data_IF_843941124375
#
_entry.id   IF_843941124375
#
_cell.length_a   1.000
_cell.length_b   1.000
_cell.length_c   1.000
_cell.angle_alpha   90.00
_cell.angle_beta   90.00
_cell.angle_gamma   90.00
#
_symmetry.space_group_name_H-M   'P 1'
#
loop_
_entity.id
_entity.type
_entity.pdbx_description
1 polymer ?
#
# COMPACT_ATOMS: atom_id res chain seq x y z
N UNK A 1 -4.70 3.12 16.40
CA UNK A 1 -4.54 3.48 14.69
C UNK A 1 -5.63 2.77 13.90
N UNK A 2 -6.63 3.92 13.68
CA UNK A 2 -7.11 3.01 11.99
C UNK A 2 -6.42 3.29 10.73
N UNK A 3 -6.80 2.46 9.65
CA UNK A 3 -6.35 2.61 8.67
C UNK A 3 -6.20 3.94 7.67
N UNK A 4 -7.80 4.85 8.10
CA UNK A 4 -7.95 6.50 8.04
C UNK A 4 -6.75 7.34 8.16
N UNK A 5 -6.27 6.85 9.12
CA UNK A 5 -5.43 7.57 10.07
C UNK A 5 -3.93 7.65 9.06
N UNK A 6 -3.25 6.77 8.39
CA UNK A 6 -2.42 6.48 7.77
C UNK A 6 -1.98 6.94 6.52
N UNK A 7 -3.37 7.41 5.80
CA UNK A 7 -3.70 7.96 4.22
C UNK A 7 -4.12 8.65 4.13
N UNK A 8 -4.26 9.62 2.74
CA UNK A 8 -4.74 10.94 2.26
C UNK A 8 -5.13 10.83 0.98
N UNK A 9 -5.49 11.65 0.75
CA UNK A 9 -6.35 11.55 -0.91
C UNK A 9 -5.22 11.62 -1.62
N UNK A 10 -4.22 12.71 -1.42
CA UNK A 10 -3.10 12.80 -2.18
C UNK A 10 -2.01 11.53 -2.26
N UNK A 11 -2.04 10.79 -1.58
CA UNK A 11 -1.84 9.74 -1.36
C UNK A 11 -2.17 8.43 -2.06
N UNK A 12 -3.26 8.19 -2.96
CA UNK A 12 -4.49 7.59 -3.16
C UNK A 12 -4.30 7.68 -5.24
N UNK A 13 -4.11 7.02 -6.00
CA UNK A 13 -3.64 7.07 -7.01
C UNK A 13 -4.83 5.69 -8.18
N UNK A 14 -6.23 6.05 -8.51
CA UNK A 14 -6.74 5.27 -9.10
C UNK A 14 -6.60 4.91 -10.83
N UNK A 15 -6.63 3.58 -11.24
CA UNK A 15 -6.25 3.67 -12.65
C UNK A 15 -5.13 4.18 -13.29
N UNK A 16 -4.06 3.90 -11.95
CA UNK A 16 -2.36 3.81 -12.89
C UNK A 16 -2.01 3.20 -13.78
N UNK A 17 -2.06 3.97 -14.91
CA UNK A 17 -1.62 2.67 -16.50
C UNK A 17 -0.71 3.10 -16.64
N UNK A 18 0.25 3.66 -16.12
CA UNK A 18 1.76 3.69 -16.46
C UNK A 18 2.58 2.86 -15.70
N UNK A 19 1.74 2.13 -14.57
CA UNK A 19 2.69 0.67 -13.80
C UNK A 19 2.41 -0.15 -14.41
N UNK A 20 3.43 -0.74 -15.16
CA UNK A 20 3.44 -1.62 -15.65
C UNK A 20 4.59 -3.09 -15.30
N UNK A 21 4.78 -2.91 -14.15
CA UNK A 21 5.77 -4.22 -13.40
C UNK A 21 5.69 -3.56 -12.07
N UNK A 22 6.40 -4.59 -11.24
CA UNK A 22 6.61 -4.47 -9.65
C UNK A 22 7.49 -3.70 -9.60
N UNK A 23 8.32 -3.28 -10.23
CA UNK A 23 9.50 -2.46 -10.05
C UNK A 23 9.05 -1.07 -10.08
N UNK A 24 8.04 -0.95 -11.10
CA UNK A 24 7.29 0.23 -11.72
C UNK A 24 6.61 0.74 -10.56
N UNK A 25 5.67 0.12 -9.74
CA UNK A 25 4.93 0.23 -8.75
C UNK A 25 5.44 0.32 -7.57
N UNK A 26 6.03 -0.32 -7.35
CA UNK A 26 7.60 0.13 -6.40
C UNK A 26 7.65 1.32 -6.05
N UNK A 27 8.23 1.70 -7.38
CA UNK A 27 8.67 3.06 -7.82
C UNK A 27 7.32 4.54 -7.95
N UNK A 28 6.12 3.98 -7.92
CA UNK A 28 4.84 4.74 -8.09
C UNK A 28 4.69 5.17 -6.10
N UNK A 29 4.77 3.69 -5.49
CA UNK A 29 4.24 3.85 -4.50
C UNK A 29 5.37 4.94 -3.26
N UNK A 30 6.34 4.84 -3.97
CA UNK A 30 7.30 5.85 -3.01
C UNK A 30 7.03 7.06 -3.59
N UNK A 31 6.43 7.35 -4.55
CA UNK A 31 6.56 8.81 -4.72
C UNK A 31 5.42 9.41 -4.18
N UNK A 32 4.55 8.91 -3.58
CA UNK A 32 3.41 9.39 -3.12
C UNK A 32 3.96 8.69 -1.51
N UNK A 33 4.63 7.61 -1.25
CA UNK A 33 5.07 8.12 0.00
C UNK A 33 5.80 8.90 0.68
N UNK A 34 6.43 9.77 -0.49
CA UNK A 34 7.56 10.71 0.02
C UNK A 34 7.24 12.24 -0.41
N UNK A 35 5.80 12.41 -0.51
CA UNK A 35 4.98 13.61 -0.84
C UNK A 35 4.53 14.39 0.20
N UNK A 36 5.02 15.42 0.13
CA UNK A 36 4.75 16.16 1.50
C UNK A 36 5.64 16.42 2.44
N UNK A 37 6.87 15.26 2.23
CA UNK A 37 7.91 15.31 3.43
C UNK A 37 9.26 16.36 2.88
N UNK A 38 10.04 17.19 3.43
CA UNK A 38 11.10 17.19 3.32
C UNK A 38 12.49 16.56 3.61
N UNK A 39 12.51 15.75 4.87
CA UNK A 39 13.36 14.86 5.68
C UNK A 39 13.45 12.98 4.94
N UNK A 40 12.55 13.08 4.00
CA UNK A 40 12.35 11.84 3.32
C UNK A 40 12.32 11.89 1.90
N UNK A 41 13.64 11.47 1.06
CA UNK A 41 13.45 11.28 -0.48
C UNK A 41 12.47 10.03 -1.02
N UNK A 42 12.49 10.36 -2.25
CA UNK A 42 11.59 9.24 -2.95
C UNK A 42 12.67 8.10 -3.13
N UNK A 43 13.92 8.18 -2.92
CA UNK A 43 15.07 7.51 -3.50
C UNK A 43 15.17 6.36 -2.14
N UNK A 44 15.17 6.89 -0.83
CA UNK A 44 15.17 6.49 0.23
C UNK A 44 14.02 5.45 0.87
N UNK A 45 12.88 6.38 0.27
CA UNK A 45 11.60 5.24 0.36
C UNK A 45 11.58 4.07 -0.39
N UNK A 46 11.96 4.08 -1.96
CA UNK A 46 12.23 2.91 -3.02
C UNK A 46 12.95 1.90 -2.36
N UNK A 47 14.50 2.03 -1.96
CA UNK A 47 15.39 1.43 -1.59
C UNK A 47 14.85 0.54 -0.15
N UNK A 48 14.06 1.38 0.49
CA UNK A 48 13.73 0.40 1.48
C UNK A 48 12.68 -0.18 1.05
N UNK A 49 11.70 -0.10 0.10
CA UNK A 49 10.30 -1.38 -0.16
C UNK A 49 11.46 -2.17 -0.81
N UNK A 50 12.11 -1.82 -1.90
CA UNK A 50 12.75 -3.33 -2.90
C UNK A 50 13.63 -3.43 -1.49
N UNK A 51 14.12 -3.14 -0.64
CA UNK A 51 14.85 -4.15 0.08
C UNK A 51 14.24 -5.03 0.97
N UNK A 52 12.92 -4.50 1.53
CA UNK A 52 12.05 -5.48 2.23
C UNK A 52 11.39 -6.47 1.38
N UNK A 53 11.07 -6.01 0.13
CA UNK A 53 10.12 -6.78 -0.94
C UNK A 53 11.61 -8.31 -1.22
N UNK A 54 12.95 -8.10 -1.67
CA UNK A 54 13.81 -9.29 -1.70
C UNK A 54 13.65 -9.93 -0.52
N UNK A 55 14.02 -9.71 0.61
CA UNK A 55 13.82 -10.71 1.61
C UNK A 55 12.72 -11.88 1.36
N UNK A 56 11.06 -12.14 0.65
CA UNK A 56 10.26 -12.22 0.18
C UNK A 56 9.14 -11.41 0.07
N UNK A 57 8.52 -12.12 -0.80
CA UNK A 57 7.37 -10.86 -2.09
C UNK A 57 6.28 -10.71 -0.90
N UNK A 58 5.42 -9.75 -0.61
CA UNK A 58 5.03 -8.75 -0.14
C UNK A 58 3.71 -8.64 -0.65
N UNK A 59 2.95 -9.61 -1.77
CA UNK A 59 1.72 -10.34 -2.57
C UNK A 59 1.07 -11.16 -1.29
N UNK A 60 -0.55 -10.56 -0.96
CA UNK A 60 -1.06 -11.45 -0.04
C UNK A 60 -1.50 -12.19 -1.16
N UNK A 61 -1.85 -12.23 -2.28
CA UNK A 61 -2.67 -12.78 -3.23
C UNK A 61 -4.03 -12.31 -3.31
N UNK A 62 -4.95 -13.07 -4.21
CA UNK A 62 -6.35 -12.45 -4.27
C UNK A 62 -6.00 -10.87 -5.00
N UNK A 63 -5.07 -10.84 -5.98
CA UNK A 63 -4.68 -9.40 -6.75
C UNK A 63 -4.17 -8.13 -5.54
N UNK A 64 -3.80 -8.47 -4.15
CA UNK A 64 -3.65 -7.65 -3.54
C UNK A 64 -2.04 -7.60 -2.97
N UNK A 65 -1.21 -6.37 -3.12
CA UNK A 65 0.46 -6.59 -2.35
C UNK A 65 0.32 -5.35 -0.86
N UNK A 66 0.92 -5.58 -0.03
CA UNK A 66 1.54 -4.88 1.00
C UNK A 66 2.81 -4.48 0.71
N UNK A 67 3.08 -4.24 0.39
CA UNK A 67 4.87 -3.22 0.06
C UNK A 67 5.15 -2.66 1.34
N UNK A 68 6.03 -3.05 2.04
CA UNK A 68 6.27 -1.98 3.46
C UNK A 68 7.89 -1.72 3.96
N UNK A 69 7.98 -0.28 4.15
CA UNK A 69 9.67 -0.29 4.64
C UNK A 69 9.89 0.73 5.99
N UNK A 70 11.04 0.39 6.60
CA UNK A 70 11.62 2.01 7.06
C UNK A 70 12.36 2.50 7.00
N UNK A 71 12.22 4.13 7.17
CA UNK A 71 13.15 5.16 7.06
C UNK A 71 13.20 5.46 8.38
N UNK A 72 14.56 5.93 8.38
CA UNK A 72 15.16 6.76 9.70
C UNK A 72 14.37 7.99 10.62
N UNK A 73 14.37 9.27 9.11
CA UNK A 73 14.08 9.87 9.28
C UNK A 73 12.37 9.90 9.43
N UNK A 74 12.05 8.95 9.19
CA UNK A 74 10.15 9.13 9.02
C UNK A 74 9.51 9.11 10.68
N UNK A 75 8.99 10.31 10.76
CA UNK A 75 8.27 10.99 11.84
C UNK A 75 6.86 9.94 12.21
N UNK A 76 6.30 9.56 10.92
CA UNK A 76 4.97 8.95 11.55
C UNK A 76 5.14 7.78 10.62
N UNK A 77 3.91 6.59 11.21
CA UNK A 77 3.55 5.66 10.12
C UNK A 77 2.56 6.18 9.05
N UNK A 78 2.81 5.91 7.49
CA UNK A 78 2.44 6.34 6.72
C UNK A 78 1.72 5.76 5.71
N UNK A 79 0.79 5.68 5.08
CA UNK A 79 0.06 5.07 3.74
C UNK A 79 -0.18 5.55 2.60
N UNK A 80 0.54 4.72 1.47
CA UNK A 80 0.08 4.95 0.12
C UNK A 80 -1.18 4.01 -0.28
N UNK A 81 -1.70 4.31 -1.14
CA UNK A 81 -2.15 3.51 -2.49
C UNK A 81 -2.82 3.61 -3.71
N UNK A 82 -2.45 2.50 -4.53
CA UNK A 82 -2.66 2.19 -5.99
C UNK A 82 -3.35 1.62 -6.49
N UNK A 83 -4.12 1.74 -7.05
CA UNK A 83 -5.51 0.35 -7.71
C UNK A 83 -4.87 0.93 -9.89
N UNK A 84 -4.57 -0.46 -9.70
CA UNK A 84 -4.54 -0.94 -11.54
C UNK A 84 -5.69 -1.33 -12.09
N UNK A 85 -4.95 -0.84 -13.87
CA UNK A 85 -6.24 -1.57 -14.26
C UNK A 85 -5.90 -2.79 -14.81
N UNK A 86 -4.57 -2.88 -15.70
CA UNK A 86 -4.26 -4.61 -15.33
C UNK A 86 -3.22 -4.81 -14.62
N UNK A 87 -3.43 -6.01 -13.12
CA UNK A 87 -2.70 -6.28 -12.83
C UNK A 87 -1.01 -6.33 -12.86
N UNK A 88 0.08 -6.86 -11.74
CA UNK A 88 1.13 -6.84 -12.31
C UNK A 88 1.97 -8.43 -11.98
N UNK A 89 2.25 -8.58 -12.62
CA UNK A 89 3.53 -10.02 -11.81
C UNK A 89 3.68 -9.20 -11.00
N UNK A 90 3.52 -9.73 -9.36
CA UNK A 90 4.32 -9.59 -8.42
C UNK A 90 5.05 -10.59 -7.17
N UNK A 91 4.91 -11.42 -7.98
CA UNK A 91 5.25 -12.46 -7.10
C UNK A 91 4.53 -12.90 -5.97
N UNK A 92 3.01 -12.82 -6.15
CA UNK A 92 2.02 -13.17 -5.17
C UNK A 92 2.25 -14.59 -4.99
N UNK A 93 1.82 -15.02 -3.78
CA UNK A 93 1.45 -16.62 -3.37
C UNK A 93 0.88 -17.24 -3.66
N UNK A 94 -0.42 -17.07 -4.41
CA UNK A 94 -1.32 -17.67 -5.46
C UNK A 94 -1.35 -17.14 -7.05
N UNK A 95 0.63 -16.64 -7.34
CA UNK A 95 0.45 -16.40 -9.06
C UNK A 95 -0.53 -15.74 -9.35
N UNK A 96 -1.36 -15.10 -9.00
CA UNK A 96 -2.50 -13.97 -9.48
C UNK A 96 -1.90 -12.89 -9.71
N UNK A 97 -2.11 -11.81 -10.29
CA UNK A 97 -1.11 -10.33 -10.92
C UNK A 97 -1.77 -9.81 -9.82
N UNK A 98 -1.47 -8.87 -9.48
CA UNK A 98 -1.57 -7.84 -8.29
C UNK A 98 -1.93 -6.58 -9.24
N UNK A 99 -3.42 -5.92 -8.47
CA UNK A 99 -3.80 -4.67 -9.00
C UNK A 99 -4.46 -3.83 -8.16
N UNK A 100 -4.40 -3.85 -6.55
CA UNK A 100 -4.49 -3.78 -5.67
C UNK A 100 -3.17 -3.29 -4.85
N UNK A 101 -2.74 -2.45 -4.58
CA UNK A 101 -1.49 -2.60 -3.68
C UNK A 101 -1.30 -0.96 -2.23
N UNK A 102 -1.30 -1.59 -1.26
CA UNK A 102 -1.46 -0.52 -0.30
C UNK A 102 0.02 -0.60 0.59
N UNK A 103 0.88 0.21 0.27
CA UNK A 103 2.17 0.43 0.80
C UNK A 103 2.06 0.81 1.66
N UNK A 104 2.84 0.76 2.78
CA UNK A 104 3.64 1.25 4.07
C UNK A 104 4.66 1.59 4.77
N UNK A 105 4.94 2.97 4.85
CA UNK A 105 6.53 3.46 5.39
C UNK A 105 6.08 3.79 6.96
N UNK A 106 7.19 3.25 7.88
CA UNK A 106 7.28 3.33 8.94
C UNK A 106 8.76 4.05 10.28
N UNK A 107 8.53 4.21 10.70
CA UNK A 107 10.12 4.44 11.55
C UNK A 107 10.56 3.48 11.87
N UNK A 108 11.87 4.21 11.86
CA UNK A 108 12.94 2.48 11.84
C UNK A 108 12.55 2.15 13.43
N UNK A 109 12.96 3.22 14.40
CA UNK A 109 12.34 2.31 15.71
C UNK A 109 11.00 1.93 16.27
N UNK A 110 10.28 1.66 15.08
CA UNK A 110 8.77 1.03 15.18
C UNK A 110 9.26 0.16 15.39
N UNK A 111 8.27 -0.65 16.68
CA UNK A 111 8.72 -2.60 16.52
C UNK A 111 7.20 -3.23 16.24
N UNK A 112 6.28 -3.13 17.42
CA UNK A 112 5.01 -3.62 17.34
C UNK A 112 3.80 -3.15 16.76
N UNK A 113 3.67 -1.52 16.46
CA UNK A 113 2.83 -0.88 16.47
C UNK A 113 2.43 -1.41 14.59
N UNK A 114 3.71 -1.34 13.97
CA UNK A 114 3.64 -1.78 12.12
C UNK A 114 3.19 -3.15 12.68
N UNK A 115 3.53 -4.03 13.34
CA UNK A 115 2.96 -5.55 12.56
C UNK A 115 1.25 -5.29 13.31
N UNK A 116 0.87 -4.68 14.08
CA UNK A 116 -0.12 -4.42 14.08
C UNK A 116 -1.10 -3.72 13.12
N UNK A 117 -0.99 -2.79 12.36
CA UNK A 117 -1.30 -2.29 11.19
C UNK A 117 -1.10 -3.30 10.04
N UNK A 118 0.22 -3.83 9.73
CA UNK A 118 0.00 -4.54 8.85
C UNK A 118 -1.11 -5.77 9.08
N UNK A 119 -1.58 -6.50 10.39
CA UNK A 119 -2.39 -7.34 10.39
C UNK A 119 -3.94 -6.30 9.89
N UNK A 120 -3.77 -5.38 10.42
CA UNK A 120 -5.21 -4.78 9.76
C UNK A 120 -5.81 -4.33 8.60
N UNK A 121 -4.16 -4.09 7.81
CA UNK A 121 -4.22 -3.86 6.56
C UNK A 121 -4.57 -5.29 5.56
N UNK A 122 -4.27 -6.72 5.91
CA UNK A 122 -4.13 -7.55 5.74
C UNK A 122 -5.75 -8.44 5.77
N UNK A 123 -6.26 -7.98 7.01
CA UNK A 123 -7.57 -8.29 7.51
C UNK A 123 -8.38 -7.71 6.81
N UNK A 124 -8.51 -6.13 6.55
CA UNK A 124 -9.50 -5.27 5.75
C UNK A 124 -8.94 -5.83 3.90
N UNK A 125 -8.17 -6.12 3.59
CA UNK A 125 -7.91 -6.84 2.15
C UNK A 125 -8.36 -7.89 2.27
N UNK A 126 -8.75 -9.08 3.44
CA UNK A 126 -9.33 -10.47 2.98
C UNK A 126 -10.68 -10.37 2.66
N UNK A 127 -11.39 -9.47 2.90
CA UNK A 127 -12.48 -9.45 2.25
C UNK A 127 -12.80 -9.20 0.86
N UNK A 128 -13.37 -9.88 0.31
CA UNK A 128 -13.57 -10.31 -1.44
C UNK A 128 -14.46 -8.88 -1.42
N UNK A 129 -15.60 -9.05 -0.88
CA UNK A 129 -16.33 -7.64 -0.95
C UNK A 129 -15.90 -6.31 -0.94
N UNK A 130 -15.16 -5.53 -0.03
CA UNK A 130 -14.20 -4.88 -0.33
C UNK A 130 -12.76 -4.57 -1.08
N UNK A 131 -12.64 -5.86 -1.61
CA UNK A 131 -11.48 -5.67 -2.82
C UNK A 131 -12.15 -5.57 -3.88
N UNK A 132 -13.65 -6.39 -4.15
CA UNK A 132 -14.51 -5.84 -5.46
C UNK A 132 -15.08 -4.48 -5.48
N UNK A 133 -15.09 -3.95 -4.43
CA UNK A 133 -15.71 -2.33 -4.12
C UNK A 133 -14.54 -1.50 -4.35
N UNK A 134 -13.51 -1.98 -4.02
CA UNK A 134 -12.27 -0.69 -4.18
C UNK A 134 -11.92 -1.14 -5.99
N UNK A 135 -11.84 -2.10 -6.74
CA UNK A 135 -12.00 -2.22 -7.72
C UNK A 135 -13.05 -1.91 -8.70
N UNK A 136 -14.02 -1.42 -8.46
CA UNK A 136 -14.95 -1.26 -8.89
C UNK A 136 -14.90 0.47 -8.80
N UNK A 137 -14.13 1.08 -7.80
CA UNK A 137 -14.02 2.67 -7.59
C UNK A 137 -13.12 2.94 -9.27
N UNK A 138 -13.74 4.21 -9.34
CA UNK A 138 -12.79 4.76 -10.74
C UNK A 138 -12.19 6.14 -10.49
N UNK A 139 -12.28 6.90 -9.13
CA UNK A 139 -11.77 8.11 -8.93
C UNK A 139 -10.76 7.72 -7.59
N UNK A 140 -9.79 8.52 -7.41
CA UNK A 140 -9.04 8.52 -5.88
C UNK A 140 -9.66 8.60 -4.68
N UNK A 141 -10.70 9.71 -5.18
CA UNK A 141 -11.66 9.91 -3.97
C UNK A 141 -12.65 8.65 -3.44
N UNK A 142 -13.29 8.24 -4.60
CA UNK A 142 -13.88 6.94 -3.93
C UNK A 142 -12.94 5.86 -3.29
N UNK A 143 -11.60 5.63 -3.93
CA UNK A 143 -10.83 4.66 -3.19
C UNK A 143 -10.30 5.13 -1.93
N UNK A 144 -10.62 6.58 -1.95
CA UNK A 144 -9.85 7.26 -0.26
C UNK A 144 -10.80 7.22 0.70
N UNK A 145 -11.73 7.49 0.28
CA UNK A 145 -13.24 7.12 1.16
C UNK A 145 -13.13 5.98 1.73
N UNK A 146 -13.27 4.71 0.80
CA UNK A 146 -13.56 3.16 1.12
C UNK A 146 -12.01 2.79 1.44
N UNK A 147 -11.21 3.28 1.77
CA UNK A 147 -10.05 3.06 2.83
C UNK A 147 -9.74 3.63 4.08
N UNK A 148 -10.33 4.99 4.39
CA UNK A 148 -10.28 5.73 5.12
C UNK A 148 -12.04 5.58 6.72
N UNK A 149 -12.96 5.24 5.79
CA UNK A 149 -13.96 4.72 6.16
C UNK A 149 -13.58 3.14 6.39
N UNK A 150 -13.30 2.15 5.93
CA UNK A 150 -13.57 1.12 6.46
C UNK A 150 -13.17 0.66 7.88
N UNK A 151 -14.31 -0.48 8.16
CA UNK A 151 -14.16 -0.64 9.75
C UNK A 151 -14.26 -1.87 9.51
N UNK A 152 -13.71 -2.73 10.04
CA UNK A 152 -13.63 -3.89 10.75
C UNK A 152 -15.20 -4.61 10.94
N UNK A 153 -15.74 -5.34 10.01
CA UNK A 153 -16.95 -6.08 10.17
C UNK A 153 -17.51 -6.80 11.73
N UNK A 154 -18.31 -6.27 12.31
CA UNK A 154 -18.57 -6.57 13.35
C UNK A 154 -19.30 -8.06 13.06
N UNK A 155 -17.99 -9.14 13.86
CA UNK A 155 -18.49 -10.40 13.80
C UNK A 155 -20.22 -11.20 14.56
#
# INVERSE_FOLDING_TARGET
MRVGDLITIERVAANAEDVTSKKKALERLSELLAQGEDDISRTEVFDSLIARERLGGTGLGHGVALPHGRVKNNRKTRGAFIQLIEGVDFDAIDQQPVDLLFALLVPEESTEEHLRVLAQLAEMFSSREFRERLREARTSEALYRLLAEWQEPSH
#
